data_IF_444486450248
#
_entry.id   IF_444486450248
#
_cell.length_a   1.000
_cell.length_b   1.000
_cell.length_c   1.000
_cell.angle_alpha   90.00
_cell.angle_beta   90.00
_cell.angle_gamma   90.00
#
_symmetry.space_group_name_H-M   'P 1'
#
loop_
_entity.id
_entity.type
_entity.pdbx_description
1 polymer ?
#
# COMPACT_ATOMS: atom_id res chain seq x y z
N UNK A 1 -8.68 -24.70 -25.76
CA UNK A 1 -9.88 -24.16 -25.59
C UNK A 1 -9.38 -22.65 -25.53
N UNK A 2 -8.53 -22.17 -26.52
CA UNK A 2 -7.92 -20.82 -26.77
C UNK A 2 -8.92 -20.34 -27.56
N UNK A 3 -9.85 -20.62 -28.55
CA UNK A 3 -10.08 -20.39 -29.62
C UNK A 3 -11.53 -19.18 -29.08
N UNK A 4 -12.11 -18.92 -28.10
CA UNK A 4 -13.37 -17.66 -27.44
C UNK A 4 -12.79 -16.80 -27.76
N UNK A 5 -11.70 -16.32 -28.26
CA UNK A 5 -11.09 -15.02 -28.82
C UNK A 5 -10.91 -14.41 -29.49
N UNK A 6 -11.52 -14.48 -31.02
CA UNK A 6 -11.34 -14.28 -31.99
C UNK A 6 -11.18 -13.05 -31.93
N UNK A 7 -10.42 -11.93 -32.10
CA UNK A 7 -10.29 -10.68 -31.96
C UNK A 7 -11.80 -10.02 -32.42
N UNK A 8 -12.73 -10.32 -32.48
CA UNK A 8 -14.27 -9.67 -32.81
C UNK A 8 -14.63 -8.71 -31.98
N UNK A 9 -14.43 -7.54 -31.68
CA UNK A 9 -15.38 -6.71 -30.85
C UNK A 9 -16.74 -6.68 -31.38
N UNK A 10 -17.09 -6.64 -29.87
CA UNK A 10 -18.73 -6.97 -30.22
C UNK A 10 -18.85 -5.02 -30.16
N UNK A 11 -20.26 -4.58 -30.40
CA UNK A 11 -21.10 -3.49 -30.52
C UNK A 11 -20.93 -2.90 -28.95
N UNK A 12 -21.08 -3.42 -28.12
CA UNK A 12 -21.10 -2.98 -26.85
C UNK A 12 -19.19 -2.97 -26.16
N UNK A 13 -18.33 -3.28 -26.76
CA UNK A 13 -17.17 -3.28 -26.56
C UNK A 13 -16.47 -2.03 -27.48
N UNK A 14 -17.49 -1.92 -28.89
CA UNK A 14 -16.68 -0.89 -28.94
C UNK A 14 -17.51 0.71 -28.45
N UNK A 15 -18.59 0.55 -28.07
CA UNK A 15 -19.07 1.65 -27.00
C UNK A 15 -18.73 2.23 -25.95
N UNK A 16 -18.26 0.90 -25.29
CA UNK A 16 -17.82 0.68 -23.57
C UNK A 16 -16.29 1.81 -24.15
N UNK A 17 -15.72 1.62 -25.25
CA UNK A 17 -14.12 2.19 -25.73
C UNK A 17 -14.86 3.49 -25.92
N UNK A 18 -15.24 4.06 -26.59
CA UNK A 18 -16.19 5.55 -26.92
C UNK A 18 -16.20 6.27 -25.86
N UNK A 19 -17.22 5.56 -24.93
CA UNK A 19 -17.40 6.05 -23.25
C UNK A 19 -15.79 6.06 -22.66
N UNK A 20 -15.31 5.20 -22.46
CA UNK A 20 -14.02 5.34 -22.01
C UNK A 20 -13.28 6.79 -22.71
N UNK A 21 -13.25 6.76 -23.56
CA UNK A 21 -12.56 8.25 -23.76
C UNK A 21 -12.70 8.95 -23.80
N UNK A 22 -13.93 9.63 -23.56
CA UNK A 22 -14.94 10.62 -22.80
C UNK A 22 -15.12 10.63 -21.23
N UNK A 23 -14.52 9.59 -20.88
CA UNK A 23 -14.66 9.60 -19.34
C UNK A 23 -12.94 10.13 -19.43
N UNK A 24 -12.24 9.74 -19.87
CA UNK A 24 -10.38 10.16 -19.83
C UNK A 24 -10.69 11.61 -20.06
N UNK A 25 -11.31 12.13 -20.71
CA UNK A 25 -11.36 13.31 -20.57
C UNK A 25 -11.83 14.06 -19.70
N UNK A 26 -12.41 13.71 -18.98
CA UNK A 26 -13.19 14.36 -17.71
C UNK A 26 -12.39 13.84 -16.28
N UNK A 27 -11.16 13.33 -16.52
CA UNK A 27 -10.28 12.48 -15.39
C UNK A 27 -11.27 11.70 -14.38
N UNK A 28 -11.82 10.62 -14.66
CA UNK A 28 -13.16 9.96 -13.77
C UNK A 28 -12.29 9.48 -13.64
N UNK A 29 -12.17 9.16 -11.75
CA UNK A 29 -11.85 8.31 -10.89
C UNK A 29 -11.54 6.79 -11.21
N UNK A 30 -12.49 6.51 -11.39
CA UNK A 30 -12.97 5.02 -12.13
C UNK A 30 -11.71 4.67 -13.07
N UNK A 31 -12.04 5.28 -13.98
CA UNK A 31 -10.99 5.19 -15.23
C UNK A 31 -9.35 5.42 -14.83
N UNK A 32 -9.47 6.42 -14.19
CA UNK A 32 -8.22 6.19 -13.47
C UNK A 32 -7.66 4.97 -13.01
N UNK A 33 -8.79 4.61 -12.00
CA UNK A 33 -8.43 3.45 -11.08
C UNK A 33 -8.06 2.62 -12.57
N UNK A 34 -8.33 1.89 -13.52
CA UNK A 34 -8.69 1.42 -14.60
C UNK A 34 -7.03 1.09 -15.16
N UNK A 35 -7.12 3.08 -15.57
CA UNK A 35 -5.59 2.67 -16.22
C UNK A 35 -4.14 2.58 -15.39
N UNK A 36 -4.77 2.72 -13.72
CA UNK A 36 -3.39 2.16 -13.37
C UNK A 36 -3.14 0.34 -13.22
N UNK A 37 -4.51 -0.32 -13.26
CA UNK A 37 -4.27 -2.09 -13.31
C UNK A 37 -3.86 -2.47 -14.53
N UNK A 38 -2.21 -1.71 -14.79
CA UNK A 38 -1.97 -2.65 -16.15
C UNK A 38 -1.87 -4.44 -16.10
N UNK A 39 -1.68 -4.27 -17.19
CA UNK A 39 -1.56 -6.42 -17.84
C UNK A 39 -0.56 -6.47 -16.98
N UNK A 40 0.74 -6.38 -16.67
CA UNK A 40 1.70 -7.05 -15.62
C UNK A 40 1.44 -7.22 -14.33
N UNK A 41 0.43 -6.50 -13.76
CA UNK A 41 -0.06 -6.87 -12.14
C UNK A 41 -0.96 -7.73 -12.28
N UNK A 42 -1.99 -7.56 -13.50
CA UNK A 42 -3.14 -8.63 -13.52
C UNK A 42 -2.27 -10.24 -13.85
N UNK A 43 -1.08 -10.02 -14.40
CA UNK A 43 -1.16 -11.39 -15.07
C UNK A 43 -0.19 -12.03 -13.98
N UNK A 44 0.66 -11.05 -13.18
CA UNK A 44 1.29 -11.42 -12.28
C UNK A 44 0.45 -11.88 -11.05
N UNK A 45 -0.89 -11.65 -10.77
CA UNK A 45 -1.67 -12.68 -10.12
C UNK A 45 -2.32 -13.44 -10.75
N UNK A 46 -2.64 -13.31 -11.61
CA UNK A 46 -3.09 -14.54 -12.42
C UNK A 46 -2.04 -15.81 -12.13
N UNK A 47 -1.23 -15.66 -12.41
CA UNK A 47 -0.08 -16.80 -12.06
C UNK A 47 0.21 -16.98 -10.90
N UNK A 48 -0.07 -16.41 -10.01
CA UNK A 48 -0.07 -16.86 -8.76
C UNK A 48 -1.50 -17.87 -7.98
N UNK A 49 -2.33 -17.28 -8.85
CA UNK A 49 -3.88 -17.98 -8.64
C UNK A 49 -3.90 -19.16 -9.51
N UNK A 50 -3.21 -19.11 -10.38
CA UNK A 50 -3.12 -20.60 -11.31
C UNK A 50 -2.98 -22.00 -10.36
N UNK A 51 -2.48 -22.35 -10.03
CA UNK A 51 -1.66 -23.27 -9.45
C UNK A 51 -2.91 -23.68 -8.25
N UNK A 52 -3.69 -22.66 -7.98
CA UNK A 52 -4.57 -22.75 -6.29
C UNK A 52 -5.45 -22.94 -7.15
N UNK A 53 -6.26 -22.45 -8.05
CA UNK A 53 -7.34 -22.45 -8.67
C UNK A 53 -7.85 -23.46 -9.38
N UNK A 54 -8.92 -24.20 -8.92
CA UNK A 54 -9.44 -25.61 -9.65
C UNK A 54 -10.55 -25.43 -9.47
N UNK A 55 -10.49 -25.67 -10.77
CA UNK A 55 -12.43 -25.34 -11.37
C UNK A 55 -12.42 -27.01 -11.58
N UNK A 56 -13.54 -27.01 -10.34
CA UNK A 56 -14.30 -28.73 -10.55
C UNK A 56 -14.84 -28.71 -11.61
N UNK A 57 -14.88 -29.70 -12.51
CA UNK A 57 -14.84 -29.88 -13.82
C UNK A 57 -16.69 -30.70 -13.50
N UNK A 58 -17.46 -30.58 -14.38
CA UNK A 58 -18.83 -31.09 -14.76
C UNK A 58 -19.80 -30.82 -13.58
N UNK A 59 -20.87 -30.52 -14.51
CA UNK A 59 -22.41 -30.62 -13.90
C UNK A 59 -22.29 -29.09 -13.11
N UNK A 60 -22.85 -28.04 -13.86
CA UNK A 60 -23.74 -26.84 -13.00
C UNK A 60 -23.23 -25.47 -13.76
N UNK A 61 -23.54 -24.49 -13.15
CA UNK A 61 -22.82 -23.10 -13.89
C UNK A 61 -21.95 -23.33 -14.14
N UNK A 62 -21.31 -22.35 -15.45
CA UNK A 62 -19.87 -22.30 -15.79
C UNK A 62 -19.53 -21.32 -14.48
N UNK A 63 -18.08 -21.53 -14.26
CA UNK A 63 -17.13 -20.72 -13.39
C UNK A 63 -16.59 -19.27 -13.99
N UNK A 64 -16.76 -18.11 -13.13
CA UNK A 64 -16.18 -17.07 -13.82
C UNK A 64 -14.76 -17.26 -14.58
N UNK A 65 -14.39 -17.14 -15.54
CA UNK A 65 -12.63 -17.15 -15.37
C UNK A 65 -11.90 -16.28 -14.42
N UNK A 66 -10.84 -17.53 -14.51
CA UNK A 66 -9.71 -16.44 -13.56
C UNK A 66 -9.33 -15.12 -13.59
N UNK A 67 -9.09 -14.55 -15.15
CA UNK A 67 -8.73 -13.49 -14.72
C UNK A 67 -9.67 -12.27 -15.20
N UNK A 68 -10.96 -12.46 -15.06
CA UNK A 68 -12.30 -12.06 -14.58
C UNK A 68 -12.51 -11.63 -13.15
N UNK A 69 -12.13 -13.13 -12.16
CA UNK A 69 -12.18 -12.48 -10.96
C UNK A 69 -10.81 -11.91 -10.71
N UNK A 70 -9.67 -12.00 -10.89
CA UNK A 70 -8.34 -10.94 -10.72
C UNK A 70 -8.88 -9.74 -11.09
N UNK A 71 -9.40 -9.07 -12.61
CA UNK A 71 -10.05 -7.84 -12.68
C UNK A 71 -10.93 -7.11 -11.57
N UNK A 72 -11.60 -8.24 -11.84
CA UNK A 72 -12.58 -7.64 -10.55
C UNK A 72 -12.35 -7.43 -9.31
N UNK A 73 -11.33 -8.26 -8.23
CA UNK A 73 -11.00 -8.23 -7.15
C UNK A 73 -9.58 -6.87 -7.29
N UNK A 74 -8.74 -6.61 -8.18
CA UNK A 74 -8.14 -5.79 -8.52
C UNK A 74 -8.77 -3.98 -8.42
N UNK A 75 -9.96 -4.31 -9.12
CA UNK A 75 -10.88 -2.66 -9.54
C UNK A 75 -11.36 -2.94 -8.17
N UNK A 76 -11.87 -3.52 -7.71
CA UNK A 76 -12.90 -3.39 -6.34
C UNK A 76 -11.62 -2.70 -5.15
N UNK A 77 -10.64 -3.19 -5.02
CA UNK A 77 -9.70 -3.26 -3.65
C UNK A 77 -9.46 -1.63 -4.09
N UNK A 78 -8.78 -0.68 -5.47
CA UNK A 78 -8.23 -0.37 -6.16
C UNK A 78 -9.34 1.20 -5.79
N UNK A 79 -10.88 0.80 -5.71
CA UNK A 79 -12.02 1.98 -6.04
C UNK A 79 -12.53 1.48 -4.63
N UNK A 80 -11.47 1.05 -3.48
CA UNK A 80 -12.32 0.54 -2.08
C UNK A 80 -13.99 0.66 -2.21
N UNK A 81 -14.63 -0.08 -2.88
CA UNK A 81 -15.95 -0.95 -2.85
C UNK A 81 -16.10 -2.00 -1.89
N UNK A 82 -17.32 -2.05 -1.18
CA UNK A 82 -17.66 -3.32 -0.68
C UNK A 82 -17.85 -4.43 -2.12
N UNK A 83 -18.18 -5.74 -1.56
CA UNK A 83 -18.55 -6.53 -2.26
C UNK A 83 -19.97 -6.61 -3.07
N UNK A 84 -21.49 -5.92 -2.75
CA UNK A 84 -22.39 -5.17 -2.58
C UNK A 84 -22.21 -4.13 -3.99
N UNK A 85 -20.97 -2.86 -3.72
CA UNK A 85 -20.85 -2.11 -4.50
C UNK A 85 -20.17 -2.39 -5.90
N UNK A 86 -19.08 -3.39 -5.17
CA UNK A 86 -18.87 -3.90 -6.67
C UNK A 86 -19.48 -4.64 -7.68
N UNK A 87 -20.75 -5.32 -6.94
CA UNK A 87 -21.89 -6.17 -7.79
C UNK A 87 -22.56 -5.20 -8.79
N UNK A 88 -22.96 -4.14 -8.06
CA UNK A 88 -24.02 -3.35 -8.36
C UNK A 88 -23.20 -2.24 -9.94
N UNK A 89 -21.72 -2.14 -9.58
CA UNK A 89 -21.01 -1.27 -10.19
C UNK A 89 -20.64 -1.99 -11.49
N UNK A 90 -20.59 -3.57 -11.70
CA UNK A 90 -20.40 -4.53 -13.10
C UNK A 90 -21.92 -4.69 -13.38
N UNK A 91 -22.67 -4.31 -12.44
CA UNK A 91 -24.50 -4.66 -13.17
C UNK A 91 -24.63 -3.45 -13.86
N UNK A 92 -24.48 -1.72 -14.16
CA UNK A 92 -24.39 -0.58 -14.12
C UNK A 92 -23.56 0.21 -14.86
N UNK A 93 -22.35 -0.26 -15.41
CA UNK A 93 -21.09 0.55 -15.48
C UNK A 93 -20.24 -0.57 -17.02
N UNK A 94 -20.64 -0.18 -18.33
CA UNK A 94 -20.53 -1.08 -19.30
C UNK A 94 -18.73 -0.70 -19.69
N UNK A 95 -18.31 0.43 -19.06
CA UNK A 95 -16.87 0.26 -19.54
C UNK A 95 -16.12 -0.41 -17.70
N UNK A 96 -16.00 -0.76 -17.09
CA UNK A 96 -16.04 -1.87 -15.90
C UNK A 96 -16.36 -3.15 -15.98
N UNK A 97 -17.54 -3.39 -17.12
CA UNK A 97 -17.42 -4.75 -17.45
C UNK A 97 -16.86 -5.07 -18.61
N UNK A 98 -16.42 -4.13 -19.08
CA UNK A 98 -15.64 -4.38 -20.58
C UNK A 98 -14.04 -5.15 -20.12
N UNK A 99 -13.65 -3.53 -18.62
CA UNK A 99 -12.09 -3.70 -18.49
C UNK A 99 -12.47 -5.35 -17.74
N UNK A 100 -13.23 -5.65 -17.00
CA UNK A 100 -13.31 -6.91 -15.98
C UNK A 100 -13.44 -7.95 -17.01
N UNK A 101 -13.58 -7.91 -18.20
CA UNK A 101 -13.86 -9.16 -19.23
C UNK A 101 -14.91 -9.91 -18.87
N UNK A 102 -16.33 -9.11 -18.42
CA UNK A 102 -17.64 -9.72 -18.56
C UNK A 102 -18.48 -9.75 -19.65
N UNK A 103 -18.16 -10.73 -20.58
CA UNK A 103 -18.42 -10.42 -21.85
C UNK A 103 -20.00 -11.00 -22.54
N UNK A 104 -20.69 -11.08 -21.72
CA UNK A 104 -21.77 -11.22 -21.94
C UNK A 104 -23.19 -10.13 -20.88
N UNK A 105 -24.23 -9.81 -21.58
CA UNK A 105 -25.42 -8.49 -20.66
C UNK A 105 -25.94 -10.44 -19.77
N UNK A 106 -25.67 -11.49 -20.02
CA UNK A 106 -26.36 -12.22 -18.97
C UNK A 106 -25.65 -12.89 -18.23
N UNK A 107 -24.21 -12.47 -18.20
CA UNK A 107 -22.86 -12.70 -17.22
C UNK A 107 -23.57 -12.04 -15.93
N UNK A 108 -24.00 -12.36 -14.64
CA UNK A 108 -24.05 -11.81 -13.55
C UNK A 108 -22.78 -12.40 -12.56
N UNK A 109 -22.21 -11.32 -12.14
CA UNK A 109 -21.09 -11.47 -10.98
C UNK A 109 -21.49 -11.27 -9.16
N UNK A 110 -21.87 -11.99 -9.04
CA UNK A 110 -22.51 -11.85 -7.38
C UNK A 110 -21.87 -11.22 -6.32
N UNK A 111 -22.35 -10.68 -5.64
CA UNK A 111 -21.53 -10.25 -4.12
C UNK A 111 -20.78 -11.47 -3.30
N UNK A 112 -21.93 -12.70 -3.64
CA UNK A 112 -21.42 -14.10 -3.23
C UNK A 112 -20.37 -14.80 -3.64
N UNK A 113 -19.73 -14.35 -4.92
CA UNK A 113 -19.03 -14.55 -6.28
C UNK A 113 -17.79 -14.01 -5.83
N UNK A 114 -18.01 -12.60 -5.71
CA UNK A 114 -17.03 -11.53 -5.30
C UNK A 114 -16.29 -12.40 -3.99
N UNK A 115 -17.08 -12.08 -3.10
CA UNK A 115 -16.22 -12.66 -1.59
C UNK A 115 -15.65 -13.83 -1.48
N UNK A 116 -16.21 -15.08 -1.78
CA UNK A 116 -15.79 -16.53 -2.55
C UNK A 116 -14.77 -16.44 -2.52
N UNK A 117 -14.01 -15.39 -3.98
CA UNK A 117 -12.68 -14.82 -4.44
C UNK A 117 -12.18 -14.24 -3.83
N UNK A 118 -12.44 -13.29 -2.62
CA UNK A 118 -11.50 -12.50 -1.60
C UNK A 118 -10.81 -13.26 -0.80
N UNK A 119 -12.15 -14.11 -0.09
CA UNK A 119 -11.65 -15.64 0.69
C UNK A 119 -10.42 -16.24 0.01
N UNK A 120 -10.77 -16.96 -1.50
CA UNK A 120 -9.40 -17.83 -1.55
C UNK A 120 -8.27 -16.93 -1.87
N UNK A 121 -8.11 -15.27 -2.03
CA UNK A 121 -6.69 -14.44 -1.72
C UNK A 121 -6.56 -15.10 -0.22
N UNK A 122 -7.19 -14.47 0.36
CA UNK A 122 -6.72 -14.38 1.85
C UNK A 122 -6.36 -16.17 1.86
N UNK A 123 -7.31 -16.61 2.25
CA UNK A 123 -6.41 -18.13 2.43
C UNK A 123 -5.57 -18.95 1.79
N UNK A 124 -4.48 -18.81 0.52
CA UNK A 124 -3.83 -18.76 -0.25
C UNK A 124 -2.39 -17.39 0.35
N UNK A 125 -2.68 -16.74 1.14
CA UNK A 125 -1.73 -15.49 1.22
C UNK A 125 -1.30 -15.41 -0.18
N UNK A 126 -2.07 -14.79 -1.25
CA UNK A 126 -1.64 -14.46 -2.76
C UNK A 126 -1.43 -12.94 -2.33
N UNK A 127 -1.83 -11.63 -1.46
CA UNK A 127 -1.68 -10.42 -1.48
C UNK A 127 -0.25 -10.52 -1.25
N UNK A 128 0.27 -11.03 -0.59
CA UNK A 128 1.18 -11.30 0.31
C UNK A 128 2.52 -11.95 -0.79
N UNK A 129 2.65 -12.54 -1.23
CA UNK A 129 3.08 -13.43 -2.84
C UNK A 129 2.75 -12.58 -3.53
N UNK A 130 1.91 -11.44 -3.95
CA UNK A 130 2.12 -10.47 -5.00
C UNK A 130 2.75 -9.06 -4.62
N UNK A 131 2.91 -8.62 -3.18
CA UNK A 131 3.51 -8.09 -2.88
C UNK A 131 5.01 -8.36 -2.90
N UNK A 132 5.37 -9.32 -2.69
CA UNK A 132 6.94 -9.93 -2.73
C UNK A 132 7.49 -10.32 -4.29
N UNK A 133 6.36 -10.44 -5.16
CA UNK A 133 6.99 -10.91 -6.44
C UNK A 133 6.93 -9.17 -7.04
N UNK A 134 6.33 -8.32 -6.63
CA UNK A 134 6.58 -6.83 -7.24
C UNK A 134 7.91 -6.12 -6.60
N UNK A 135 8.25 -6.88 -5.42
CA UNK A 135 9.59 -6.24 -4.68
C UNK A 135 11.09 -7.14 -5.64
N UNK A 136 10.67 -8.34 -5.86
CA UNK A 136 11.54 -9.02 -6.45
C UNK A 136 11.61 -8.05 -8.11
N UNK A 137 10.51 -8.01 -8.72
CA UNK A 137 10.88 -6.84 -9.94
C UNK A 137 11.43 -5.75 -9.77
N UNK A 138 11.09 -5.66 -8.92
CA UNK A 138 11.45 -3.70 -8.57
C UNK A 138 12.99 -4.18 -8.35
N UNK A 139 13.61 -5.41 -7.50
CA UNK A 139 15.04 -5.32 -7.58
C UNK A 139 15.82 -5.66 -8.53
N UNK A 140 15.08 -6.72 -9.67
CA UNK A 140 15.40 -7.00 -10.75
C UNK A 140 16.02 -5.98 -11.64
N UNK A 141 14.83 -4.62 -11.72
CA UNK A 141 15.32 -3.47 -12.37
C UNK A 141 15.55 -2.63 -11.75
N UNK A 142 16.82 -2.65 -10.67
CA UNK A 142 17.52 -1.68 -9.62
C UNK A 142 17.10 -0.77 -9.63
N UNK A 143 15.64 -0.90 -9.35
CA UNK A 143 14.78 -0.15 -8.54
C UNK A 143 14.66 0.12 -6.53
N UNK A 144 15.12 -0.76 -6.59
CA UNK A 144 15.01 -1.21 -4.90
C UNK A 144 16.70 -2.07 -4.82
N UNK A 145 17.44 -1.45 -4.04
CA UNK A 145 18.81 -2.07 -3.74
C UNK A 145 18.51 -2.56 -2.41
N UNK A 146 17.85 -1.89 -1.48
CA UNK A 146 17.40 -2.23 0.06
C UNK A 146 18.52 -1.62 0.81
N UNK A 147 19.33 -0.44 0.61
CA UNK A 147 20.72 0.13 1.15
C UNK A 147 20.23 0.73 1.62
N UNK A 148 19.27 1.65 1.29
CA UNK A 148 18.85 3.08 1.45
C UNK A 148 17.20 3.13 2.16
N UNK A 149 16.74 2.97 3.41
CA UNK A 149 15.21 2.69 3.26
C UNK A 149 14.65 3.74 4.38
N UNK A 150 13.45 4.27 4.17
CA UNK A 150 12.44 4.70 5.38
C UNK A 150 11.73 3.68 6.00
N UNK A 151 11.39 3.51 7.26
CA UNK A 151 10.18 2.91 8.25
C UNK A 151 9.66 4.06 8.67
N UNK A 152 8.16 3.43 8.68
CA UNK A 152 6.78 4.33 9.40
C UNK A 152 5.71 3.68 9.63
N UNK A 153 4.61 4.08 10.22
CA UNK A 153 3.50 3.70 10.61
C UNK A 153 2.45 4.32 10.41
N UNK A 154 1.35 3.88 9.41
CA UNK A 154 0.28 5.02 9.27
C UNK A 154 -1.40 4.28 9.85
N UNK A 155 -1.94 4.82 10.63
CA UNK A 155 -3.65 4.33 11.86
C UNK A 155 -4.51 4.19 10.00
N UNK A 156 -5.45 3.41 10.23
CA UNK A 156 -6.38 3.41 9.65
C UNK A 156 -7.48 2.68 10.21
N UNK A 157 -8.80 3.78 10.61
CA UNK A 157 -9.44 3.64 11.52
C UNK A 157 -10.38 2.45 11.47
N UNK A 158 -11.17 2.61 12.28
CA UNK A 158 -12.23 1.39 12.46
C UNK A 158 -13.30 2.04 13.01
N UNK A 159 -14.44 1.02 13.15
CA UNK A 159 -15.92 1.81 13.53
C UNK A 159 -15.80 1.38 15.30
N UNK A 160 -16.11 2.44 16.02
CA UNK A 160 -15.95 2.79 17.13
C UNK A 160 -17.14 1.86 18.20
N UNK A 161 -17.87 2.43 17.28
CA UNK A 161 -19.59 1.84 17.57
C UNK A 161 -19.81 0.51 18.28
N UNK A 162 -20.20 0.37 19.12
CA UNK A 162 -21.21 -0.80 19.76
C UNK A 162 -22.59 -1.28 18.92
N UNK A 163 -22.99 -0.44 18.30
CA UNK A 163 -24.39 0.06 18.19
C UNK A 163 -24.36 -1.27 16.77
N UNK A 164 -24.20 -2.24 16.55
CA UNK A 164 -23.74 -3.20 15.35
C UNK A 164 -24.46 -4.78 16.24
N UNK A 165 -24.50 -5.79 15.10
CA UNK A 165 -25.54 -7.09 15.98
C UNK A 165 -25.00 -7.47 17.31
N UNK A 166 -23.37 -7.49 17.29
CA UNK A 166 -23.10 -8.22 17.81
C UNK A 166 -22.45 -7.29 19.23
N UNK A 167 -22.63 -6.08 19.29
CA UNK A 167 -22.67 -4.73 20.43
C UNK A 167 -21.83 -4.92 21.08
N UNK A 168 -20.43 -5.02 20.27
CA UNK A 168 -19.14 -5.05 20.41
C UNK A 168 -18.65 -4.53 19.52
N UNK A 169 -16.71 -3.75 19.78
CA UNK A 169 -15.97 -3.53 18.98
C UNK A 169 -15.39 -4.55 18.71
N UNK A 170 -14.23 -4.29 17.32
CA UNK A 170 -13.70 -5.44 16.78
C UNK A 170 -12.55 -5.52 17.91
N UNK A 171 -12.23 -6.91 18.34
CA UNK A 171 -11.41 -7.36 19.45
C UNK A 171 -9.49 -7.25 19.11
N UNK A 172 -9.42 -7.11 17.87
CA UNK A 172 -8.10 -7.35 17.55
C UNK A 172 -8.11 -5.50 16.84
N UNK A 173 -8.55 -4.82 17.16
CA UNK A 173 -8.48 -3.27 17.41
C UNK A 173 -8.56 -2.55 18.31
N UNK A 174 -7.82 -1.56 18.26
CA UNK A 174 -7.38 -0.71 19.89
C UNK A 174 -7.55 0.58 19.24
N UNK A 175 -7.21 1.08 20.77
CA UNK A 175 -7.38 2.78 21.13
C UNK A 175 -5.90 3.16 20.74
N UNK A 176 -5.43 3.66 20.11
CA UNK A 176 -4.10 4.60 19.76
C UNK A 176 -4.15 6.28 20.05
N UNK A 177 -2.98 7.07 20.67
CA UNK A 177 -2.66 8.26 20.63
C UNK A 177 -2.01 8.88 19.82
N UNK A 178 -2.51 9.43 18.69
CA UNK A 178 -1.76 10.54 17.65
C UNK A 178 -1.87 11.68 18.25
N UNK A 179 -0.98 12.59 18.53
CA UNK A 179 -0.82 13.93 19.28
C UNK A 179 -1.95 13.91 20.23
N UNK A 180 -2.81 14.80 20.36
CA UNK A 180 -4.22 14.81 21.27
C UNK A 180 -5.24 14.11 20.73
N UNK A 181 -5.44 13.19 19.78
CA UNK A 181 -6.60 12.94 19.06
C UNK A 181 -6.48 11.48 19.38
N UNK A 182 -7.27 10.75 19.74
CA UNK A 182 -7.59 9.11 19.99
C UNK A 182 -8.54 8.63 18.52
N UNK A 183 -7.61 7.56 18.69
CA UNK A 183 -7.76 7.16 17.28
C UNK A 183 -8.68 5.49 17.41
N UNK A 184 -9.92 4.86 16.78
CA UNK A 184 -9.98 3.37 17.16
C UNK A 184 -9.67 2.81 15.91
N UNK A 185 -8.70 1.49 15.65
CA UNK A 185 -8.22 0.66 14.54
C UNK A 185 -7.02 0.35 14.66
N UNK A 186 -6.65 0.46 13.56
CA UNK A 186 -4.88 -0.34 13.44
C UNK A 186 -3.84 0.29 12.96
N UNK A 187 -3.09 0.01 12.90
CA UNK A 187 -1.78 0.53 12.03
C UNK A 187 -1.42 -0.31 10.99
N UNK A 188 -1.14 0.62 9.82
CA UNK A 188 -0.08 -0.60 9.05
C UNK A 188 1.52 0.33 9.15
N UNK A 189 2.46 -0.64 9.48
CA UNK A 189 3.86 0.05 9.42
C UNK A 189 4.20 -0.64 7.99
N UNK A 190 4.94 0.28 7.62
CA UNK A 190 5.48 0.25 6.33
C UNK A 190 7.39 0.16 6.45
N UNK A 191 8.20 -0.47 5.49
CA UNK A 191 9.29 0.03 5.19
C UNK A 191 9.58 -0.15 3.44
N UNK A 192 9.98 1.33 2.99
CA UNK A 192 10.33 1.28 1.42
C UNK A 192 11.70 1.62 1.46
N UNK A 193 12.10 1.62 0.44
CA UNK A 193 13.64 2.21 -0.55
C UNK A 193 13.21 3.50 -0.67
N UNK A 194 14.14 4.10 0.08
CA UNK A 194 13.66 5.65 0.07
C UNK A 194 14.14 6.21 -1.44
N UNK A 195 14.59 5.90 -2.24
CA UNK A 195 15.03 6.25 -3.64
C UNK A 195 13.83 6.38 -4.43
N UNK A 196 13.20 4.94 -4.91
CA UNK A 196 11.92 4.53 -5.53
C UNK A 196 10.85 4.95 -4.83
N UNK A 197 10.92 4.08 -3.83
CA UNK A 197 9.35 4.62 -2.59
C UNK A 197 9.02 2.93 -3.13
N UNK A 198 9.42 2.31 -3.19
CA UNK A 198 9.62 1.06 -3.16
C UNK A 198 8.81 0.13 -2.02
N UNK A 199 7.48 -0.46 -1.29
CA UNK A 199 7.65 -0.91 -0.48
C UNK A 199 7.94 -2.60 -0.35
N UNK A 200 8.90 -3.05 0.63
CA UNK A 200 9.28 -4.32 0.35
C UNK A 200 9.10 -4.71 2.02
N UNK A 201 8.59 -4.30 3.29
CA UNK A 201 8.37 -4.71 4.29
C UNK A 201 7.36 -4.09 5.06
N UNK A 202 6.10 -4.96 4.77
CA UNK A 202 4.70 -4.31 6.23
C UNK A 202 4.48 -5.53 7.16
N UNK A 203 3.90 -4.66 8.04
CA UNK A 203 3.36 -5.04 9.26
C UNK A 203 2.38 -4.48 9.50
N UNK A 204 0.48 -5.41 10.12
CA UNK A 204 -0.38 -4.52 10.39
C UNK A 204 -0.19 -4.98 12.10
N UNK A 205 -0.78 -4.13 12.77
CA UNK A 205 -0.91 -4.09 14.64
C UNK A 205 -1.95 -3.28 14.97
N UNK A 206 -2.37 -3.66 16.29
CA UNK A 206 -3.17 -3.02 16.71
C UNK A 206 -2.57 -1.41 16.65
N UNK A 207 -4.20 -0.68 16.73
CA UNK A 207 -3.37 0.85 16.60
C UNK A 207 -2.88 1.44 18.43
N UNK A 208 -2.74 0.27 19.47
CA UNK A 208 -2.34 0.90 20.85
C UNK A 208 -0.66 0.55 20.87
N UNK A 209 -0.48 -0.33 19.46
CA UNK A 209 1.07 -0.49 19.46
C UNK A 209 2.17 0.29 18.91
N UNK A 210 2.81 0.47 19.59
CA UNK A 210 4.04 1.51 18.95
C UNK A 210 4.97 0.99 18.27
N UNK A 211 4.96 1.75 17.13
CA UNK A 211 6.11 1.79 16.03
C UNK A 211 6.95 1.18 15.94
N UNK A 212 8.19 0.86 16.82
CA UNK A 212 9.27 1.05 17.39
C UNK A 212 9.36 -0.53 17.55
N UNK A 213 7.79 -1.48 17.66
CA UNK A 213 8.17 -2.74 18.25
C UNK A 213 8.29 -3.57 16.76
N UNK A 214 7.94 -3.12 16.08
CA UNK A 214 7.35 -3.53 14.64
C UNK A 214 8.55 -3.10 13.27
N UNK A 215 9.87 -2.99 14.47
CA UNK A 215 10.98 -2.30 13.43
C UNK A 215 11.36 -3.45 12.32
N UNK A 216 11.75 -4.26 13.71
CA UNK A 216 12.16 -5.89 13.57
C UNK A 216 11.96 -6.73 12.36
N UNK A 217 10.64 -6.83 12.62
CA UNK A 217 9.92 -7.24 10.99
C UNK A 217 9.68 -6.72 10.31
N UNK A 218 9.82 -5.42 10.12
CA UNK A 218 10.09 -4.78 8.75
C UNK A 218 11.32 -5.21 8.32
N UNK A 219 12.79 -4.80 8.82
CA UNK A 219 13.90 -4.86 7.98
C UNK A 219 14.27 -6.49 7.58
N UNK A 220 15.66 -5.96 6.56
CA UNK A 220 16.01 -7.89 6.28
C UNK A 220 17.26 -7.65 6.73
N UNK A 221 17.97 -6.86 7.21
CA UNK A 221 19.22 -6.89 7.08
C UNK A 221 19.89 -6.73 6.03
N UNK A 222 19.85 -6.09 4.95
CA UNK A 222 20.39 -5.65 4.20
C UNK A 222 20.67 -4.28 4.05
N UNK A 223 19.90 -3.73 4.64
CA UNK A 223 19.48 -2.08 5.25
C UNK A 223 21.42 -1.26 5.27
N UNK A 224 21.69 -0.09 4.96
CA UNK A 224 22.91 0.44 5.44
C UNK A 224 22.58 1.41 6.01
N UNK A 225 21.36 2.52 5.78
CA UNK A 225 21.30 3.76 5.79
C UNK A 225 19.53 3.30 6.61
N UNK A 226 19.22 3.67 7.37
CA UNK A 226 17.43 3.51 7.72
C UNK A 226 17.07 4.57 8.48
N UNK A 227 16.26 5.15 7.64
CA UNK A 227 15.42 6.65 7.76
C UNK A 227 14.31 7.05 9.00
N UNK A 228 14.06 7.17 10.31
CA UNK A 228 13.11 6.96 11.11
C UNK A 228 12.29 8.32 12.23
N UNK A 229 11.78 8.05 12.01
CA UNK A 229 10.91 9.78 13.06
C UNK A 229 11.57 9.43 14.51
N UNK A 230 11.04 10.41 15.13
CA UNK A 230 11.23 10.88 16.80
C UNK A 230 11.07 9.06 17.66
N UNK A 231 9.81 8.72 17.13
CA UNK A 231 9.36 7.91 18.14
C UNK A 231 10.09 6.58 17.88
N UNK A 232 11.38 6.11 16.86
CA UNK A 232 11.75 5.18 16.92
C UNK A 232 13.40 5.50 17.87
N UNK A 233 13.44 6.36 18.69
CA UNK A 233 14.67 6.77 19.43
C UNK A 233 15.18 5.56 20.48
N UNK A 234 15.98 4.94 19.84
CA UNK A 234 16.98 3.56 20.70
C UNK A 234 16.47 2.23 20.03
N UNK A 235 15.65 2.48 19.12
CA UNK A 235 15.34 1.57 18.03
C UNK A 235 16.26 0.50 18.28
N UNK A 236 17.96 1.08 17.59
CA UNK A 236 19.49 0.22 17.54
C UNK A 236 19.64 -0.79 18.84
N UNK A 237 19.27 -0.52 20.73
CA UNK A 237 19.34 -1.03 21.66
C UNK A 237 18.08 -2.15 22.08
N UNK A 238 17.21 -2.52 21.27
CA UNK A 238 16.20 -3.28 20.80
C UNK A 238 16.96 -4.67 20.76
N UNK A 239 16.66 -5.97 21.09
CA UNK A 239 17.14 -7.27 21.31
C UNK A 239 16.78 -7.80 19.91
N UNK A 240 15.02 -7.44 19.31
CA UNK A 240 14.85 -7.68 17.83
C UNK A 240 15.61 -7.27 16.95
N UNK A 241 16.23 -5.94 17.02
CA UNK A 241 16.95 -5.75 15.99
C UNK A 241 18.38 -5.66 16.37
N UNK A 242 19.13 -6.25 16.92
CA UNK A 242 20.18 -6.65 17.46
C UNK A 242 20.53 -8.03 17.26
N UNK A 243 19.38 -8.73 17.12
CA UNK A 243 19.26 -10.19 16.13
C UNK A 243 19.26 -10.00 14.16
N UNK A 244 18.92 -9.54 14.10
CA UNK A 244 19.23 -8.89 12.28
C UNK A 244 20.82 -9.07 12.12
N UNK A 245 21.19 -9.41 11.19
CA UNK A 245 22.38 -9.85 10.86
C UNK A 245 22.74 -9.34 10.01
N UNK A 246 22.65 -7.34 10.23
CA UNK A 246 23.19 -6.30 9.78
C UNK A 246 25.12 -6.52 9.83
N UNK A 247 25.73 -6.43 8.19
CA UNK A 247 26.97 -6.04 8.51
C UNK A 247 27.07 -4.77 8.52
N UNK A 248 26.58 -3.22 8.54
CA UNK A 248 27.37 -2.26 8.68
C UNK A 248 25.62 -1.28 8.47
N UNK A 249 24.99 -0.52 9.56
CA UNK A 249 24.10 -0.36 9.74
C UNK A 249 24.22 1.24 10.31
N UNK A 250 23.67 2.38 9.98
CA UNK A 250 23.31 3.81 10.20
C UNK A 250 22.35 4.04 10.53
N UNK A 251 22.16 4.39 11.44
CA UNK A 251 20.77 4.83 12.15
C UNK A 251 20.51 6.83 11.91
N UNK A 252 19.67 6.81 11.07
CA UNK A 252 19.17 8.55 10.99
C UNK A 252 18.05 8.63 11.14
N UNK A 253 17.76 9.12 12.64
CA UNK A 253 16.57 9.14 13.58
C UNK A 253 16.14 10.97 14.01
N UNK A 254 15.12 10.87 13.73
CA UNK A 254 14.69 12.82 13.66
C UNK A 254 15.00 12.95 14.80
N UNK A 255 15.58 13.73 15.28
CA UNK A 255 15.50 14.69 16.71
C UNK A 255 13.82 15.07 16.88
N UNK A 256 13.86 15.41 18.16
CA UNK A 256 12.27 15.86 18.62
C UNK A 256 12.61 17.46 18.61
N UNK A 257 11.43 17.60 17.91
CA UNK A 257 11.45 19.59 17.75
C UNK A 257 11.87 20.26 19.20
N UNK A 258 11.55 19.96 20.66
CA UNK A 258 11.98 20.33 21.91
C UNK A 258 13.54 20.42 22.06
N UNK A 259 14.10 19.67 21.35
CA UNK A 259 15.94 19.10 21.28
C UNK A 259 16.46 20.64 20.68
N UNK A 260 16.05 21.04 19.27
CA UNK A 260 16.44 21.83 19.08
C UNK A 260 15.92 23.31 19.54
N UNK A 261 15.20 23.57 20.13
CA UNK A 261 14.66 24.63 21.08
C UNK A 261 15.70 24.89 21.81
N UNK A 262 15.53 24.15 22.94
CA UNK A 262 16.89 23.82 23.79
C UNK A 262 18.03 24.64 23.46
N UNK A 263 18.68 23.74 22.22
CA UNK A 263 19.93 24.01 21.67
C UNK A 263 20.08 25.13 21.36
N UNK A 264 18.82 26.26 20.72
CA UNK A 264 19.05 27.17 20.08
C UNK A 264 19.13 28.11 21.42
N UNK A 265 18.48 27.91 22.13
CA UNK A 265 18.32 29.08 23.43
C UNK A 265 19.32 29.29 24.20
N UNK A 266 20.20 27.90 24.11
CA UNK A 266 21.65 27.94 24.95
C UNK A 266 22.68 28.34 24.04
N UNK A 267 22.46 28.32 22.87
CA UNK A 267 23.74 29.13 21.79
C UNK A 267 23.18 30.61 21.94
N UNK A 268 22.17 31.31 21.55
CA UNK A 268 21.94 32.22 21.70
C UNK A 268 22.45 32.96 23.08
N UNK A 269 22.70 32.91 24.57
CA UNK A 269 22.65 32.38 25.74
C UNK A 269 24.34 33.05 25.65
N UNK A 270 25.17 32.37 25.11
CA UNK A 270 26.71 32.51 24.48
C UNK A 270 26.76 34.23 23.52
N UNK A 271 27.90 34.81 24.03
CA UNK A 271 27.91 36.54 23.30
C UNK A 271 29.72 36.05 22.91
N UNK A 272 30.08 36.86 21.93
CA UNK A 272 30.98 36.44 21.20
C UNK A 272 31.65 35.37 20.44
N UNK A 273 32.48 34.96 20.21
CA UNK A 273 33.01 34.41 18.76
C UNK A 273 32.47 32.50 19.32
N UNK A 274 32.27 32.41 20.07
CA UNK A 274 31.84 31.35 20.94
C UNK A 274 30.53 31.25 20.74
N UNK A 275 29.98 32.40 21.08
CA UNK A 275 28.31 32.24 20.79
C UNK A 275 27.87 31.84 19.13
N UNK A 276 28.81 32.72 18.47
CA UNK A 276 28.60 32.67 16.57
C UNK A 276 28.71 31.05 16.45
N UNK A 277 29.89 30.26 16.64
CA UNK A 277 30.43 28.97 16.44
C UNK A 277 28.99 27.97 16.89
N UNK A 278 28.71 28.26 18.17
CA UNK A 278 27.38 27.57 18.60
C UNK A 278 26.44 27.58 17.92
N UNK A 279 26.37 29.19 17.06
CA UNK A 279 24.43 29.15 16.90
C UNK A 279 25.18 28.57 15.06
N UNK A 280 26.32 28.62 14.53
CA UNK A 280 26.60 27.65 13.66
C UNK A 280 26.47 26.63 13.51
N UNK A 281 27.03 25.69 14.26
CA UNK A 281 26.66 24.14 14.53
C UNK A 281 25.53 23.80 14.64
N UNK A 282 24.15 24.34 15.23
CA UNK A 282 23.29 24.74 15.25
C UNK A 282 22.41 24.80 13.83
N UNK A 283 22.84 25.42 13.48
CA UNK A 283 22.51 25.51 11.83
C UNK A 283 22.93 23.92 11.08
N UNK A 284 24.01 23.64 11.18
CA UNK A 284 24.51 22.80 10.40
C UNK A 284 23.44 21.18 10.35
N UNK A 285 23.43 21.31 11.80
CA UNK A 285 22.51 20.05 12.33
C UNK A 285 21.07 20.21 12.14
N UNK A 286 20.45 21.54 12.02
CA UNK A 286 19.40 21.90 11.39
C UNK A 286 19.27 21.60 9.78
N UNK A 287 20.33 22.02 9.23
CA UNK A 287 20.60 21.33 7.76
C UNK A 287 20.66 19.88 7.14
N UNK A 288 21.01 19.06 8.65
CA UNK A 288 21.02 17.52 8.20
C UNK A 288 20.05 16.80 8.70
N UNK A 289 18.95 17.50 9.68
CA UNK A 289 17.40 17.16 10.12
C UNK A 289 16.44 17.51 9.00
N UNK A 290 17.18 18.78 8.10
CA UNK A 290 16.04 18.63 6.77
C UNK A 290 16.34 17.47 5.88
N UNK A 291 17.38 17.38 5.97
CA UNK A 291 18.32 16.27 4.75
C UNK A 291 17.44 15.01 4.66
N UNK A 292 17.63 14.62 6.59
CA UNK A 292 17.22 13.29 6.94
C UNK A 292 15.40 13.38 6.80
N UNK A 293 14.77 14.30 6.88
CA UNK A 293 13.52 14.99 7.08
C UNK A 293 13.10 14.46 5.86
N UNK A 294 14.21 14.97 3.93
CA UNK A 294 13.50 14.73 2.84
C UNK A 294 13.39 13.35 2.53
N UNK A 295 14.55 12.52 2.66
CA UNK A 295 14.27 11.70 2.60
C UNK A 295 13.68 10.91 3.09
N UNK A 296 13.24 10.73 4.23
CA UNK A 296 12.11 10.22 4.78
C UNK A 296 10.38 10.69 4.59
N UNK A 297 10.29 11.72 3.59
CA UNK A 297 9.24 12.10 2.89
C UNK A 297 8.82 10.98 1.79
N UNK A 298 9.63 10.15 1.10
CA UNK A 298 9.29 9.11 0.20
C UNK A 298 8.55 8.43 0.66
N UNK A 299 8.68 8.34 2.16
CA UNK A 299 7.44 6.96 2.58
C UNK A 299 5.68 7.51 3.02
N UNK A 300 5.75 9.04 3.11
CA UNK A 300 4.95 9.73 2.93
C UNK A 300 3.77 9.51 1.95
N UNK A 301 4.04 9.39 0.71
CA UNK A 301 4.08 9.36 -0.69
C UNK A 301 2.97 8.08 -0.51
N UNK A 302 3.57 6.86 -0.34
CA UNK A 302 3.09 5.23 0.15
C UNK A 302 1.84 5.70 0.64
N UNK A 303 1.40 6.25 2.21
CA UNK A 303 0.74 7.19 2.85
C UNK A 303 -0.46 7.27 2.30
N UNK A 304 -0.27 8.76 1.21
CA UNK A 304 -0.89 9.64 0.49
C UNK A 304 -1.92 8.67 -0.48
N UNK A 305 -1.04 7.53 -1.26
CA UNK A 305 -1.54 6.63 -2.14
C UNK A 305 -2.28 5.74 -1.50
N UNK A 306 -2.08 4.87 -0.59
CA UNK A 306 -3.06 3.71 0.48
C UNK A 306 -4.64 5.04 0.95
N UNK A 307 -4.22 6.10 1.53
CA UNK A 307 -5.53 7.08 1.82
C UNK A 307 -6.15 8.00 0.95
N UNK A 308 -5.58 8.69 -0.30
CA UNK A 308 -6.11 9.17 -0.66
C UNK A 308 -6.53 8.98 -2.10
N UNK A 309 -5.59 8.23 -2.76
CA UNK A 309 -5.65 7.72 -3.85
C UNK A 309 -6.39 6.64 -4.14
N UNK A 310 -6.18 5.31 -3.15
CA UNK A 310 -7.08 4.11 -2.91
C UNK A 310 -8.11 4.29 -2.46
N UNK A 311 -8.38 5.80 -0.94
CA UNK A 311 -9.30 5.52 0.07
C UNK A 311 -9.56 4.89 0.99
N UNK A 312 -7.95 4.20 1.35
CA UNK A 312 -8.16 3.01 2.39
C UNK A 312 -7.65 3.90 3.36
N UNK A 313 -8.44 4.69 4.12
CA UNK A 313 -8.40 5.43 5.50
C UNK A 313 -9.25 4.97 6.47
N UNK A 314 -10.14 3.58 6.46
CA UNK A 314 -10.88 2.96 7.02
C UNK A 314 -10.71 1.52 6.83
N UNK A 315 -11.09 1.02 7.89
CA UNK A 315 -11.08 -0.11 7.83
C UNK A 315 -12.23 -0.94 7.03
N UNK A 316 -12.26 -2.11 6.06
CA UNK A 316 -13.32 -2.55 5.39
C UNK A 316 -13.82 -3.68 5.68
N UNK A 317 -12.89 -4.71 6.73
CA UNK A 317 -13.60 -6.04 7.61
C UNK A 317 -13.21 -5.93 9.03
N UNK A 318 -13.99 -7.12 9.46
CA UNK A 318 -13.60 -7.14 10.72
C UNK A 318 -12.16 -7.85 11.01
N UNK A 319 -11.43 -7.77 11.69
CA UNK A 319 -9.95 -8.43 12.08
C UNK A 319 -8.94 -7.61 11.24
N UNK A 320 -7.71 -8.19 11.86
CA UNK A 320 -6.40 -7.35 11.37
C UNK A 320 -5.56 -7.94 10.04
N UNK A 321 -5.79 -9.72 9.73
CA UNK A 321 -5.93 -10.54 8.68
C UNK A 321 -6.20 -9.96 7.51
N UNK A 322 -7.68 -9.75 7.20
CA UNK A 322 -8.17 -9.28 6.17
C UNK A 322 -8.05 -8.06 5.53
N UNK A 323 -7.74 -7.44 7.03
CA UNK A 323 -7.49 -5.84 6.23
C UNK A 323 -6.00 -5.34 5.80
N UNK A 324 -5.00 -6.60 6.61
CA UNK A 324 -3.92 -5.94 5.93
C UNK A 324 -3.55 -7.00 4.92
N UNK A 325 -4.61 -8.39 4.81
CA UNK A 325 -4.39 -8.48 2.75
C UNK A 325 -4.93 -7.68 1.64
N UNK A 326 -5.88 -6.72 2.17
CA UNK A 326 -6.48 -5.95 1.32
C UNK A 326 -5.46 -4.19 1.80
N UNK A 327 -4.21 -4.11 2.09
CA UNK A 327 -3.22 -3.45 2.71
C UNK A 327 -2.29 -3.86 1.75
N UNK A 328 -2.17 -5.17 1.38
CA UNK A 328 -1.05 -5.75 0.81
C UNK A 328 -1.17 -5.68 -0.70
N UNK A 329 -2.33 -5.91 -1.14
CA UNK A 329 -3.03 -5.43 -2.60
C UNK A 329 -2.40 -4.35 -2.68
N UNK A 330 -2.68 -3.28 -2.16
CA UNK A 330 -3.03 -1.81 -2.57
C UNK A 330 -1.49 -1.40 -2.78
N UNK A 331 -0.69 -1.95 -1.44
CA UNK A 331 0.82 -1.84 -1.74
C UNK A 331 1.44 -2.46 -2.63
N UNK A 332 0.96 -3.79 -3.34
CA UNK A 332 1.85 -4.35 -4.97
C UNK A 332 1.19 -3.52 -5.74
N UNK A 333 0.09 -2.82 -5.95
CA UNK A 333 -0.29 -2.13 -7.02
C UNK A 333 0.40 -0.73 -7.09
N UNK A 334 0.93 -0.16 -5.73
CA UNK A 334 1.45 1.28 -5.81
C UNK A 334 2.98 0.87 -5.95
N UNK A 335 3.60 -0.36 -5.77
CA UNK A 335 4.93 -0.68 -6.14
C UNK A 335 4.96 -0.73 -7.90
N UNK A 336 3.99 -1.80 -9.09
CA UNK A 336 3.71 -1.72 -9.91
C UNK A 336 4.01 -0.30 -10.41
N UNK A 337 3.41 0.79 -10.00
CA UNK A 337 3.27 2.04 -10.37
C UNK A 337 4.30 2.69 -10.30
N UNK A 338 5.32 2.63 -9.07
CA UNK A 338 6.86 3.56 -8.42
C UNK A 338 7.71 2.74 -9.79
N UNK A 339 7.03 1.56 -10.17
CA UNK A 339 8.23 0.46 -10.85
C UNK A 339 8.08 0.90 -12.50
N UNK A 340 6.65 0.97 -12.54
CA UNK A 340 6.73 1.91 -14.30
C UNK A 340 7.69 2.84 -14.07
N UNK A 341 7.09 4.26 -13.01
CA UNK A 341 7.96 5.85 -13.57
C UNK A 341 9.42 5.19 -13.18
N UNK A 342 9.55 4.12 -12.83
CA UNK A 342 11.28 3.98 -12.57
C UNK A 342 11.74 3.92 -14.07
N UNK A 343 11.29 2.55 -14.72
CA UNK A 343 11.72 2.15 -16.07
C UNK A 343 11.06 2.77 -17.21
N UNK A 344 10.74 4.16 -16.57
CA UNK A 344 10.17 5.34 -17.84
C UNK A 344 11.35 5.86 -18.46
N UNK A 345 11.47 6.37 -19.50
CA UNK A 345 12.26 7.02 -19.82
C UNK A 345 12.00 8.76 -19.28
N UNK A 346 13.22 9.44 -19.34
CA UNK A 346 13.40 10.61 -18.24
C UNK A 346 12.57 11.73 -18.77
N UNK A 347 11.85 11.57 -20.39
CA UNK A 347 11.44 12.49 -20.99
C UNK A 347 9.79 12.27 -20.42
N UNK A 348 9.46 11.29 -19.66
CA UNK A 348 8.06 10.99 -19.31
C UNK A 348 7.55 11.50 -17.86
N UNK A 349 8.38 12.06 -16.93
CA UNK A 349 8.53 12.17 -15.75
C UNK A 349 7.88 13.59 -15.65
N UNK A 350 6.50 13.96 -16.31
CA UNK A 350 6.30 15.57 -16.36
C UNK A 350 4.61 15.15 -15.06
#
# INVERSE_FOLDING_TARGET
>A
MEELFNGQLSFADIEAEQFLQIRRTHADRRVNAMDRLTDDVINELIQLCLPLYHIKANHGRPYTRLETMVRVHLLQVSLNLSDLEMESYLASDMVARSFCRVSSTHQFISDSTILRFRHFIEQHRLAQKLLERTVSLAAEAGACSFEMVAADGTFIEAPSSTKNKAHARDPEMASGKKANTWHFGMKEHIAACSESGIIYGTVAAPANEHDITHLGDLLKGLEKMVFLDSGYIGCAKRAEIQEIPFKDVSWYIAAKPSAWKKELSISENFGGELGQALVECVNVKRQLEHAKASVRCSIEWSFLWLKRIYGYAKVRYRGLAKNHSRALTLFALYNCYRLRKWCAPPELSC
#
